data_IF_030813619154
#
_entry.id   IF_030813619154
#
_cell.length_a   1.000
_cell.length_b   1.000
_cell.length_c   1.000
_cell.angle_alpha   90.00
_cell.angle_beta   90.00
_cell.angle_gamma   90.00
#
_symmetry.space_group_name_H-M   'P 1'
#
loop_
_entity.id
_entity.type
_entity.pdbx_description
1 polymer ?
#
# COMPACT_ATOMS: atom_id res chain seq x y z
N UNK A 1 25.91 -25.60 -51.09
CA UNK A 1 27.06 -26.25 -49.36
C UNK A 1 26.77 -24.58 -48.89
N UNK A 2 26.37 -24.72 -47.64
CA UNK A 2 26.40 -23.34 -47.28
C UNK A 2 27.02 -23.61 -45.75
N UNK A 3 27.77 -22.91 -45.21
CA UNK A 3 27.69 -22.57 -43.57
C UNK A 3 27.67 -21.16 -43.64
N UNK A 4 25.82 -20.11 -43.25
CA UNK A 4 25.57 -20.45 -41.93
C UNK A 4 26.75 -20.06 -40.63
N UNK A 5 27.50 -18.80 -41.58
CA UNK A 5 28.34 -17.66 -40.64
C UNK A 5 28.06 -16.57 -40.54
N UNK A 6 26.39 -16.37 -40.04
CA UNK A 6 26.24 -14.80 -40.50
C UNK A 6 25.13 -14.64 -39.50
N UNK A 7 24.57 -15.85 -38.80
CA UNK A 7 23.76 -15.79 -37.71
C UNK A 7 23.63 -16.01 -36.58
N UNK A 8 25.05 -15.61 -36.09
CA UNK A 8 25.90 -15.04 -34.67
C UNK A 8 25.92 -14.01 -34.24
N UNK A 9 25.71 -13.07 -34.56
CA UNK A 9 25.80 -11.79 -33.45
C UNK A 9 25.11 -11.81 -32.78
N UNK A 10 25.10 -12.89 -31.33
CA UNK A 10 24.58 -12.61 -29.76
C UNK A 10 24.23 -11.49 -29.12
N UNK A 11 23.19 -10.91 -28.61
CA UNK A 11 22.61 -10.87 -27.50
C UNK A 11 23.48 -10.54 -26.74
N UNK A 12 24.30 -8.88 -27.29
CA UNK A 12 25.44 -8.58 -26.22
C UNK A 12 25.17 -6.78 -26.53
N UNK A 13 23.86 -6.71 -26.37
CA UNK A 13 23.73 -5.14 -25.78
C UNK A 13 22.23 -4.98 -24.78
N UNK A 14 22.02 -5.80 -24.26
CA UNK A 14 21.39 -5.52 -22.88
C UNK A 14 22.51 -5.28 -21.80
N UNK A 15 22.79 -4.14 -22.25
CA UNK A 15 24.39 -3.74 -20.68
C UNK A 15 22.78 -3.49 -20.08
N UNK A 16 22.94 -3.97 -18.70
CA UNK A 16 22.40 -3.95 -17.39
C UNK A 16 23.23 -2.40 -17.18
N UNK A 17 22.92 -1.21 -17.28
CA UNK A 17 23.25 -0.26 -16.62
C UNK A 17 23.87 -0.64 -15.46
N UNK A 18 25.20 -0.99 -14.68
CA UNK A 18 25.50 -1.56 -13.63
C UNK A 18 26.20 -0.37 -13.07
N UNK A 19 25.92 0.07 -11.85
CA UNK A 19 26.28 0.98 -11.24
C UNK A 19 27.77 1.51 -11.19
N UNK A 20 27.63 2.44 -11.45
CA UNK A 20 29.67 3.06 -11.55
C UNK A 20 30.23 2.61 -10.28
N UNK A 21 31.53 2.05 -10.51
CA UNK A 21 32.68 1.70 -9.41
C UNK A 21 32.49 2.97 -8.57
N UNK A 22 32.23 2.19 -7.07
CA UNK A 22 32.34 3.30 -5.90
C UNK A 22 30.84 3.70 -5.78
N UNK A 23 29.75 4.07 -6.60
CA UNK A 23 28.27 4.46 -6.78
C UNK A 23 27.43 2.94 -6.25
N UNK A 24 27.05 2.95 -4.74
CA UNK A 24 25.93 2.26 -4.34
C UNK A 24 25.22 2.43 -3.62
N UNK A 25 23.86 1.88 -3.97
CA UNK A 25 22.80 2.65 -2.98
C UNK A 25 22.22 1.20 -1.75
N UNK A 26 21.94 1.11 -0.80
CA UNK A 26 21.60 0.75 -0.08
C UNK A 26 20.25 1.11 0.47
N UNK A 27 18.65 0.73 -0.25
CA UNK A 27 17.41 1.32 0.08
C UNK A 27 17.22 0.13 0.47
N UNK A 28 15.56 -0.09 0.85
CA UNK A 28 14.87 -1.55 0.63
C UNK A 28 13.98 -1.13 -0.73
N UNK A 29 14.09 -2.16 -1.46
CA UNK A 29 13.59 -1.98 -3.01
C UNK A 29 12.56 -1.69 -2.92
N UNK A 30 11.19 -2.39 -2.06
CA UNK A 30 9.79 -2.39 -2.05
C UNK A 30 9.21 -2.59 -0.47
N UNK A 31 8.67 -1.73 -0.38
CA UNK A 31 8.17 -1.09 0.65
C UNK A 31 6.79 -1.16 1.23
N UNK A 32 6.17 -2.06 1.67
CA UNK A 32 4.33 -1.79 1.87
C UNK A 32 4.18 -1.12 3.17
N UNK A 33 3.55 0.10 2.62
CA UNK A 33 2.80 0.82 3.97
C UNK A 33 0.57 0.56 4.06
N UNK A 34 0.45 0.98 5.68
CA UNK A 34 -1.04 0.99 5.25
C UNK A 34 -1.05 2.56 4.84
N UNK A 35 -2.09 2.93 4.91
CA UNK A 35 -2.69 3.80 4.10
C UNK A 35 -2.71 4.68 5.89
N UNK A 36 -2.31 6.02 5.72
CA UNK A 36 -2.62 7.39 7.47
C UNK A 36 -1.65 6.80 8.17
N UNK A 37 -0.65 5.69 7.85
CA UNK A 37 0.62 5.33 8.75
C UNK A 37 2.01 5.82 8.23
N UNK A 38 2.84 6.23 8.88
CA UNK A 38 3.71 7.10 8.98
C UNK A 38 5.04 5.72 8.42
N UNK A 39 5.78 5.86 7.32
CA UNK A 39 6.84 5.09 7.09
C UNK A 39 7.96 5.61 7.43
N UNK A 40 9.61 4.81 8.12
CA UNK A 40 10.35 5.32 7.99
C UNK A 40 11.32 4.28 6.74
N UNK A 41 11.96 4.85 6.05
CA UNK A 41 12.49 3.71 4.67
C UNK A 41 14.29 4.43 4.90
N UNK A 42 14.80 3.34 5.78
CA UNK A 42 16.27 3.30 6.24
C UNK A 42 16.96 3.59 4.61
N UNK A 43 18.04 4.24 4.08
CA UNK A 43 18.65 3.98 3.21
C UNK A 43 20.14 5.12 3.49
N UNK A 44 21.25 4.58 2.81
CA UNK A 44 22.39 5.04 3.03
C UNK A 44 22.96 4.64 1.23
N UNK A 45 23.74 5.61 1.32
CA UNK A 45 24.71 5.52 -0.13
C UNK A 45 26.37 5.51 -0.19
N UNK A 46 26.93 5.37 -1.20
CA UNK A 46 28.48 5.59 -1.70
C UNK A 46 28.41 6.26 -2.57
N UNK A 47 29.74 7.37 -2.72
CA UNK A 47 29.88 7.82 -3.90
C UNK A 47 31.78 7.82 -3.79
N UNK A 48 32.60 7.72 -5.09
CA UNK A 48 33.80 7.86 -5.01
C UNK A 48 34.04 9.37 -4.27
N UNK A 49 34.24 9.71 -2.87
CA UNK A 49 34.45 10.62 -2.86
C UNK A 49 36.50 10.85 -2.28
N UNK A 50 36.88 11.78 -3.16
CA UNK A 50 38.85 11.52 -2.06
C UNK A 50 38.49 12.84 -1.21
N UNK A 51 38.97 12.25 -0.14
CA UNK A 51 39.71 13.12 1.23
C UNK A 51 40.87 13.79 0.87
N UNK A 52 41.55 13.20 -0.11
CA UNK A 52 43.38 13.55 -0.48
C UNK A 52 43.08 14.70 -1.45
N UNK A 53 41.65 15.62 -1.86
CA UNK A 53 41.74 16.48 -2.82
C UNK A 53 41.03 17.79 -2.22
N UNK A 54 41.04 18.30 -0.81
CA UNK A 54 40.48 19.27 -0.01
C UNK A 54 40.36 20.85 -0.92
N UNK A 55 40.75 20.87 -2.07
CA UNK A 55 40.44 22.07 -2.28
C UNK A 55 38.30 22.43 -2.85
N UNK A 56 38.19 21.45 -2.77
CA UNK A 56 36.39 20.54 -3.02
C UNK A 56 36.31 20.62 -1.36
N UNK A 57 36.80 20.58 -0.40
CA UNK A 57 35.46 20.00 0.97
C UNK A 57 34.98 20.68 1.06
N UNK A 58 34.66 22.33 0.43
CA UNK A 58 33.84 23.05 1.54
C UNK A 58 32.14 22.69 0.65
N UNK A 59 31.77 22.02 -0.30
CA UNK A 59 31.30 21.65 -0.87
C UNK A 59 30.11 20.98 -0.39
N UNK A 60 28.75 21.68 0.22
CA UNK A 60 27.82 20.97 0.77
C UNK A 60 27.28 19.92 0.15
N UNK A 61 27.21 19.00 0.28
CA UNK A 61 25.94 17.66 -0.45
C UNK A 61 24.75 17.81 0.13
N UNK A 62 23.86 17.54 -1.31
CA UNK A 62 22.57 17.73 -1.38
C UNK A 62 22.19 16.63 -1.81
N UNK A 63 20.91 15.85 -1.24
CA UNK A 63 20.56 14.43 -1.58
C UNK A 63 19.08 15.21 -2.39
N UNK A 64 18.61 14.47 -2.96
CA UNK A 64 17.08 14.53 -3.68
C UNK A 64 16.56 13.17 -4.17
N UNK A 65 15.17 12.89 -3.47
CA UNK A 65 14.81 12.02 -3.93
C UNK A 65 13.65 12.28 -5.28
N UNK A 66 13.39 11.90 -5.52
CA UNK A 66 12.25 12.15 -7.15
C UNK A 66 11.63 10.76 -7.23
N UNK A 67 10.27 10.85 -8.59
CA UNK A 67 9.25 9.91 -8.55
C UNK A 67 10.13 9.47 -10.02
N UNK A 68 10.09 8.17 -10.54
CA UNK A 68 10.33 7.88 -11.70
C UNK A 68 9.59 8.65 -12.45
N UNK A 69 9.93 9.36 -13.67
CA UNK A 69 9.66 9.94 -14.72
C UNK A 69 10.41 11.18 -14.73
N UNK A 70 10.27 12.26 -13.48
CA UNK A 70 10.85 13.47 -12.71
C UNK A 70 12.26 13.70 -13.62
N UNK A 71 12.59 14.69 -14.05
CA UNK A 71 14.36 14.72 -14.37
C UNK A 71 14.87 15.62 -13.21
N UNK A 72 16.02 15.69 -12.92
CA UNK A 72 16.52 16.66 -11.93
C UNK A 72 16.11 18.04 -11.96
N UNK A 73 15.97 18.93 -12.62
CA UNK A 73 15.50 19.95 -12.59
C UNK A 73 13.71 20.30 -12.34
N UNK A 74 13.06 19.10 -12.07
CA UNK A 74 11.62 18.95 -11.81
C UNK A 74 11.63 19.63 -10.50
N UNK A 75 10.48 19.51 -9.64
CA UNK A 75 10.36 19.77 -8.01
C UNK A 75 10.62 18.24 -7.38
N UNK A 76 11.42 18.05 -6.13
CA UNK A 76 12.10 17.14 -5.69
C UNK A 76 10.77 16.51 -4.65
N UNK A 77 10.86 15.25 -4.33
CA UNK A 77 9.76 15.08 -3.48
C UNK A 77 10.02 14.77 -2.33
N UNK A 78 11.57 14.80 -1.65
CA UNK A 78 12.23 15.44 -0.49
C UNK A 78 13.26 15.77 -0.84
N UNK A 79 14.32 16.77 -0.63
CA UNK A 79 15.66 17.16 -0.69
C UNK A 79 15.86 18.00 0.70
N UNK A 80 17.30 17.92 0.71
CA UNK A 80 17.96 19.40 1.96
C UNK A 80 18.56 20.19 1.10
N UNK A 81 18.46 21.18 0.04
CA UNK A 81 18.74 21.67 -0.36
C UNK A 81 17.90 23.01 -0.47
N UNK A 82 18.04 23.85 -0.02
CA UNK A 82 17.01 24.75 0.31
C UNK A 82 16.40 25.73 -0.85
N UNK A 83 17.47 26.02 -2.11
CA UNK A 83 16.99 26.23 -3.27
C UNK A 83 16.41 25.66 -4.07
N UNK A 84 15.99 24.33 -4.15
CA UNK A 84 14.84 23.09 -4.59
C UNK A 84 13.67 23.12 -4.59
N UNK A 85 12.92 23.43 -4.80
CA UNK A 85 11.43 23.45 -5.13
C UNK A 85 10.63 21.71 -4.28
N UNK A 86 9.99 21.83 -3.09
CA UNK A 86 9.46 20.05 -3.34
C UNK A 86 7.82 20.05 -3.48
N UNK A 87 7.82 19.01 -4.27
CA UNK A 87 6.16 18.65 -4.90
C UNK A 87 5.26 19.23 -4.12
N UNK A 88 3.82 19.78 -4.62
CA UNK A 88 3.18 20.58 -3.76
C UNK A 88 2.69 19.02 -2.73
N UNK A 89 2.62 17.86 -3.17
CA UNK A 89 2.02 16.91 -2.71
C UNK A 89 2.62 15.93 -1.72
N UNK A 90 3.62 16.07 -1.76
CA UNK A 90 4.79 15.88 -0.82
C UNK A 90 5.18 17.02 0.25
N UNK A 91 5.37 18.16 0.28
CA UNK A 91 5.13 19.06 1.20
C UNK A 91 4.88 18.78 2.57
N UNK A 92 5.79 18.95 3.52
CA UNK A 92 5.13 18.67 4.64
C UNK A 92 5.02 17.13 5.49
N UNK A 93 5.18 16.59 4.45
CA UNK A 93 5.29 14.97 5.34
C UNK A 93 6.26 13.99 4.30
N UNK A 94 6.99 14.49 3.56
CA UNK A 94 8.40 13.73 3.08
C UNK A 94 9.37 14.40 3.52
N UNK A 95 10.20 13.71 4.19
CA UNK A 95 11.29 14.37 4.88
C UNK A 95 12.51 13.29 4.74
N UNK A 96 13.55 13.83 4.67
CA UNK A 96 14.70 13.82 4.55
C UNK A 96 15.24 13.75 6.28
N UNK A 97 15.01 12.44 7.18
CA UNK A 97 15.69 12.36 8.46
C UNK A 97 17.26 11.69 8.85
N UNK A 98 18.18 11.12 7.90
CA UNK A 98 19.00 10.78 7.83
C UNK A 98 20.33 12.14 7.81
N UNK A 99 21.70 12.50 8.47
CA UNK A 99 22.60 12.87 8.49
C UNK A 99 23.30 13.27 6.73
N UNK A 100 23.35 13.71 5.58
CA UNK A 100 24.11 13.54 5.00
C UNK A 100 25.54 13.43 4.70
N UNK A 101 26.07 13.88 5.55
CA UNK A 101 27.60 13.76 6.23
C UNK A 101 28.12 12.84 6.28
N UNK A 102 26.80 11.47 7.09
CA UNK A 102 27.11 10.14 7.07
C UNK A 102 26.34 9.06 5.90
N UNK A 103 26.56 10.02 4.97
CA UNK A 103 25.71 9.30 3.69
C UNK A 103 24.27 9.25 3.87
N UNK A 104 23.97 9.05 4.57
CA UNK A 104 22.66 8.82 5.17
C UNK A 104 21.21 9.82 4.18
N UNK A 105 20.52 8.59 3.49
CA UNK A 105 19.18 9.28 2.82
C UNK A 105 17.85 8.87 2.84
N UNK A 106 18.47 8.61 4.25
CA UNK A 106 17.02 8.10 5.19
C UNK A 106 15.88 8.84 5.03
N UNK A 107 14.33 7.98 4.32
CA UNK A 107 13.26 8.86 3.78
C UNK A 107 12.27 8.97 5.23
N UNK A 108 11.74 9.81 5.88
CA UNK A 108 10.42 9.89 6.19
C UNK A 108 9.00 10.35 5.45
N UNK A 109 7.92 8.99 5.17
CA UNK A 109 6.94 9.58 4.60
C UNK A 109 5.86 9.49 5.86
N UNK A 110 5.12 11.00 6.37
CA UNK A 110 4.56 10.50 6.75
C UNK A 110 2.83 10.83 6.60
N UNK A 111 2.08 9.85 7.11
CA UNK A 111 0.78 9.75 6.49
C UNK A 111 0.17 9.60 5.10
N UNK A 112 0.99 8.28 5.05
CA UNK A 112 1.13 7.75 3.57
C UNK A 112 -0.05 7.83 2.63
N UNK A 113 -0.17 8.22 1.78
CA UNK A 113 -1.31 8.50 0.90
C UNK A 113 -1.50 7.48 -0.56
N UNK A 114 -2.67 6.99 -0.69
CA UNK A 114 -2.76 6.49 -1.80
C UNK A 114 -1.56 6.75 -3.25
N UNK A 115 -1.77 8.08 -3.13
CA UNK A 115 -1.12 8.56 -3.98
C UNK A 115 0.00 8.71 -3.96
N UNK A 116 1.01 8.15 -3.38
CA UNK A 116 2.14 8.17 -2.50
C UNK A 116 3.09 6.81 -3.48
N UNK A 117 2.19 5.91 -3.89
CA UNK A 117 2.38 4.78 -4.12
C UNK A 117 3.07 4.90 -5.86
N UNK A 118 4.40 4.17 -5.65
CA UNK A 118 4.74 4.84 -6.96
C UNK A 118 6.29 4.51 -6.75
N UNK A 119 7.55 4.85 -7.81
CA UNK A 119 8.16 4.53 -7.99
C UNK A 119 9.41 5.61 -7.80
N UNK A 120 10.73 5.16 -6.76
CA UNK A 120 11.75 6.62 -6.35
C UNK A 120 12.38 6.62 -6.60
N UNK A 121 13.68 7.22 -6.89
CA UNK A 121 15.28 7.36 -7.42
C UNK A 121 15.97 8.58 -6.25
N UNK A 122 16.82 7.71 -5.94
CA UNK A 122 17.98 8.82 -5.06
C UNK A 122 18.47 9.62 -6.25
N UNK A 123 19.28 11.10 -5.76
CA UNK A 123 20.38 11.38 -6.91
C UNK A 123 20.68 12.25 -5.68
N UNK A 124 21.80 12.72 -5.93
CA UNK A 124 23.32 12.90 -5.30
C UNK A 124 23.89 13.99 -5.57
N UNK A 125 24.26 15.16 -5.34
CA UNK A 125 25.13 16.64 -5.41
C UNK A 125 26.15 16.84 -4.61
N UNK A 126 27.83 16.99 -4.86
CA UNK A 126 28.41 17.51 -4.14
C UNK A 126 29.75 17.97 -5.20
N UNK A 127 29.77 19.02 -5.22
CA UNK A 127 30.93 19.97 -5.97
C UNK A 127 30.25 19.74 -7.86
N UNK A 128 31.30 19.22 -8.49
CA UNK A 128 31.25 18.88 -9.65
C UNK A 128 30.74 17.07 -9.32
N UNK A 129 30.43 16.51 -8.42
CA UNK A 129 30.15 14.80 -8.84
C UNK A 129 28.54 15.32 -8.64
N UNK A 130 27.83 14.81 -9.59
CA UNK A 130 26.07 14.71 -9.78
C UNK A 130 25.42 12.97 -10.53
N UNK A 131 25.01 12.67 -9.54
CA UNK A 131 24.70 11.39 -9.93
C UNK A 131 23.25 10.76 -9.42
N UNK A 132 22.45 9.87 -9.80
CA UNK A 132 21.59 9.26 -10.03
C UNK A 132 21.26 7.94 -9.92
N UNK A 133 21.35 7.12 -8.83
CA UNK A 133 20.93 5.86 -8.46
C UNK A 133 19.89 5.51 -9.48
N UNK A 134 19.71 5.09 -10.80
CA UNK A 134 18.75 4.67 -11.47
C UNK A 134 18.17 3.20 -11.34
N UNK A 135 19.89 2.14 -10.93
CA UNK A 135 19.35 0.87 -11.20
C UNK A 135 18.59 0.34 -10.10
N UNK A 136 18.70 0.91 -8.77
CA UNK A 136 18.22 1.06 -7.63
C UNK A 136 16.89 2.03 -7.06
N UNK A 137 15.94 1.30 -6.36
CA UNK A 137 15.17 2.45 -6.64
C UNK A 137 14.45 2.18 -5.49
N UNK A 138 13.43 2.72 -4.66
CA UNK A 138 12.21 2.46 -3.63
C UNK A 138 10.82 2.12 -4.90
N UNK A 139 10.53 1.55 -4.72
CA UNK A 139 9.11 0.92 -5.12
C UNK A 139 7.99 1.13 -3.94
N UNK A 140 7.37 2.06 -3.36
CA UNK A 140 6.66 2.18 -2.41
C UNK A 140 5.11 1.62 -2.92
N UNK A 141 4.90 0.87 -2.09
CA UNK A 141 3.05 0.63 -2.02
C UNK A 141 2.16 1.13 -0.87
N UNK A 142 0.97 1.77 -1.34
CA UNK A 142 0.48 2.24 -0.09
C UNK A 142 -0.49 0.75 -0.41
N UNK A 143 -1.03 0.65 0.87
CA UNK A 143 -2.24 -0.64 0.71
C UNK A 143 -2.83 -0.12 1.52
N UNK A 144 -4.47 -0.60 1.63
CA UNK A 144 -5.62 -0.19 2.67
C UNK A 144 -6.53 -1.38 2.69
N UNK A 145 -7.21 -1.77 3.37
CA UNK A 145 -7.85 -2.95 3.76
C UNK A 145 -9.60 -2.48 3.98
N UNK A 146 -10.69 -2.55 3.49
CA UNK A 146 -11.93 -2.67 4.61
C UNK A 146 -12.21 -3.53 5.38
N UNK A 147 -12.68 -2.33 6.42
CA UNK A 147 -12.95 -2.88 7.99
C UNK A 147 -14.78 -3.30 7.69
N UNK A 148 -15.06 -4.44 8.10
CA UNK A 148 -16.48 -5.33 8.47
C UNK A 148 -16.39 -5.78 9.63
N UNK A 149 -17.78 -4.18 10.16
CA UNK A 149 -18.24 -4.06 11.98
C UNK A 149 -19.48 -4.72 11.95
N UNK A 150 -19.68 -5.56 13.12
CA UNK A 150 -20.65 -5.99 13.52
C UNK A 150 -20.55 -6.20 15.17
N UNK A 151 -21.93 -6.18 15.57
CA UNK A 151 -22.20 -6.87 17.34
C UNK A 151 -21.99 -8.23 17.36
N UNK A 152 -20.96 -8.79 17.82
CA UNK A 152 -21.12 -10.21 17.87
C UNK A 152 -21.91 -10.39 19.50
N UNK A 153 -22.31 -12.13 19.43
CA UNK A 153 -22.25 -12.94 18.28
C UNK A 153 -23.63 -12.76 17.18
N UNK A 154 -23.27 -13.00 15.94
CA UNK A 154 -24.75 -13.17 15.38
C UNK A 154 -25.50 -14.07 15.67
N UNK A 155 -26.49 -13.49 15.40
CA UNK A 155 -28.07 -14.62 15.98
C UNK A 155 -29.02 -14.86 15.00
N UNK A 156 -29.25 -16.41 15.20
CA UNK A 156 -30.02 -17.00 13.74
C UNK A 156 -31.33 -16.36 14.34
N UNK A 157 -32.22 -15.74 12.94
CA UNK A 157 -33.07 -15.14 12.75
C UNK A 157 -33.52 -13.67 14.08
N UNK A 158 -32.28 -12.98 13.92
CA UNK A 158 -32.35 -11.79 14.72
C UNK A 158 -31.09 -10.39 13.78
N UNK A 159 -32.07 -9.62 13.23
CA UNK A 159 -31.32 -8.75 12.14
C UNK A 159 -30.48 -8.36 13.08
N UNK A 160 -29.11 -7.99 12.24
CA UNK A 160 -27.99 -7.01 12.84
C UNK A 160 -27.44 -6.53 11.72
N UNK A 161 -27.24 -5.00 12.19
CA UNK A 161 -26.26 -4.60 11.49
C UNK A 161 -25.07 -4.18 10.62
N UNK A 162 -24.53 -4.66 10.08
CA UNK A 162 -23.16 -4.63 9.44
C UNK A 162 -22.66 -3.25 9.02
N UNK A 163 -21.80 -3.03 8.88
CA UNK A 163 -20.92 -1.55 8.82
C UNK A 163 -19.49 -1.75 7.68
N UNK A 164 -19.51 -1.61 6.62
CA UNK A 164 -18.62 -2.24 5.64
C UNK A 164 -17.77 -0.15 5.70
N UNK A 165 -16.40 -0.31 6.30
CA UNK A 165 -15.90 1.13 6.20
C UNK A 165 -14.73 1.00 5.69
N UNK A 166 -14.13 1.66 4.99
CA UNK A 166 -12.57 1.82 4.40
C UNK A 166 -11.86 3.44 5.28
N UNK A 167 -11.25 3.16 6.27
CA UNK A 167 -10.32 4.36 6.80
C UNK A 167 -9.87 5.23 5.91
N UNK A 168 -10.23 5.57 4.77
CA UNK A 168 -9.79 6.86 4.15
C UNK A 168 -9.60 8.29 4.71
N UNK A 169 -8.46 8.33 5.36
CA UNK A 169 -8.18 9.66 6.21
C UNK A 169 -7.08 10.26 5.99
N UNK A 170 -6.76 11.10 5.17
CA UNK A 170 -5.78 11.42 4.61
C UNK A 170 -5.62 12.58 3.30
N UNK A 171 -6.27 12.02 2.73
CA UNK A 171 -6.74 12.45 1.26
C UNK A 171 -8.12 12.72 0.51
N UNK A 172 -8.74 13.29 1.55
CA UNK A 172 -10.08 14.15 1.42
C UNK A 172 -11.12 13.30 0.88
N UNK A 173 -12.45 13.64 0.51
CA UNK A 173 -13.94 12.60 -0.01
C UNK A 173 -13.27 11.98 -1.00
N UNK A 174 -12.52 10.84 -0.94
CA UNK A 174 -13.25 9.93 -2.88
C UNK A 174 -14.74 9.63 -2.59
N UNK A 175 -15.21 9.60 -3.39
CA UNK A 175 -16.58 9.47 -3.26
C UNK A 175 -16.23 7.42 -3.50
N UNK A 176 -17.04 6.74 -2.56
CA UNK A 176 -16.72 5.34 -2.10
C UNK A 176 -17.97 4.72 -3.05
N UNK A 177 -17.77 3.18 -3.99
CA UNK A 177 -19.04 2.85 -3.93
C UNK A 177 -18.46 1.28 -3.36
N UNK A 178 -19.37 0.94 -2.18
CA UNK A 178 -19.91 -0.33 -1.64
C UNK A 178 -20.61 -1.60 -2.22
N UNK A 179 -20.06 -2.47 -2.37
CA UNK A 179 -20.66 -3.49 -2.31
C UNK A 179 -20.87 -4.59 -1.61
N UNK A 180 -21.57 -6.05 -1.15
CA UNK A 180 -21.90 -6.78 -0.64
C UNK A 180 -22.11 -8.42 -1.23
N UNK A 181 -21.45 -9.25 -1.01
CA UNK A 181 -21.24 -10.63 -1.98
C UNK A 181 -21.36 -12.02 -0.57
N UNK A 182 -21.93 -12.61 -1.26
CA UNK A 182 -22.17 -13.98 0.08
C UNK A 182 -23.43 -14.70 -0.10
N UNK A 183 -23.34 -15.68 0.15
CA UNK A 183 -24.52 -16.79 0.31
C UNK A 183 -25.48 -16.32 1.44
N UNK A 184 -25.45 -15.85 2.14
CA UNK A 184 -26.26 -15.30 3.11
C UNK A 184 -26.82 -14.20 2.52
N UNK A 185 -26.62 -13.15 1.70
CA UNK A 185 -27.57 -12.16 1.36
C UNK A 185 -28.27 -13.04 0.23
N UNK A 186 -28.63 -13.71 -0.19
CA UNK A 186 -29.65 -14.84 -0.86
C UNK A 186 -31.07 -14.38 -0.60
N UNK A 187 -31.51 -13.98 -2.09
CA UNK A 187 -33.38 -13.13 -1.78
C UNK A 187 -33.29 -11.89 -1.31
N UNK A 188 -32.01 -10.71 -0.83
CA UNK A 188 -31.75 -9.53 -0.16
C UNK A 188 -32.31 -8.68 -1.80
N UNK A 189 -32.79 -7.46 -1.64
CA UNK A 189 -32.81 -6.47 -2.74
C UNK A 189 -31.53 -5.77 -3.28
N UNK A 190 -31.33 -6.14 -4.48
CA UNK A 190 -29.95 -5.83 -4.93
C UNK A 190 -29.49 -4.15 -4.91
N UNK A 191 -30.61 -3.44 -4.92
CA UNK A 191 -30.03 -1.81 -4.15
C UNK A 191 -29.53 -1.59 -3.15
N UNK A 192 -29.81 -2.88 -2.03
CA UNK A 192 -29.68 -2.48 -0.70
C UNK A 192 -28.07 -2.90 -0.69
N UNK A 193 -27.96 -4.00 -1.74
CA UNK A 193 -26.20 -4.16 -1.86
C UNK A 193 -25.14 -4.05 -1.82
N UNK A 194 -25.52 -2.13 -2.41
CA UNK A 194 -24.65 -1.60 -2.86
C UNK A 194 -24.29 0.02 -2.09
N UNK A 195 -24.20 -0.89 -1.09
CA UNK A 195 -24.51 0.53 0.28
C UNK A 195 -23.10 -0.03 1.64
N UNK A 196 -22.94 1.14 2.12
CA UNK A 196 -21.82 0.79 2.89
C UNK A 196 -22.45 0.27 4.41
N UNK A 197 -23.65 0.16 4.44
CA UNK A 197 -23.94 -0.37 5.76
C UNK A 197 -25.51 -1.37 4.87
N UNK A 198 -25.50 -2.33 5.70
CA UNK A 198 -26.68 -3.82 5.56
C UNK A 198 -27.37 -4.56 6.35
N UNK A 199 -28.73 -4.65 6.40
CA UNK A 199 -28.67 -5.11 7.65
C UNK A 199 -29.00 -6.84 7.18
N UNK A 200 -28.13 -7.52 7.81
CA UNK A 200 -28.38 -9.15 7.68
C UNK A 200 -29.32 -9.78 9.10
N UNK A 201 -30.11 -10.93 8.77
CA UNK A 201 -30.54 -11.81 9.52
C UNK A 201 -30.65 -13.27 9.07
N UNK A 202 -29.30 -13.44 9.74
CA UNK A 202 -28.50 -14.94 9.50
C UNK A 202 -29.73 -15.83 9.82
N UNK A 203 -29.52 -16.95 8.87
CA UNK A 203 -29.85 -18.21 9.20
C UNK A 203 -29.01 -19.09 9.59
N UNK A 204 -29.44 -20.10 10.22
CA UNK A 204 -28.51 -21.30 11.12
C UNK A 204 -27.43 -21.80 9.98
N UNK A 205 -27.80 -22.07 8.64
CA UNK A 205 -27.12 -22.50 7.65
C UNK A 205 -25.94 -21.44 7.11
N UNK A 206 -25.74 -20.65 7.44
CA UNK A 206 -25.53 -19.25 7.28
C UNK A 206 -23.82 -19.67 7.82
N UNK A 207 -24.03 -20.01 8.95
CA UNK A 207 -23.00 -20.12 9.51
C UNK A 207 -21.55 -20.64 8.84
N UNK A 208 -20.33 -20.71 8.69
CA UNK A 208 -19.03 -20.61 8.44
C UNK A 208 -18.99 -20.12 6.81
N UNK A 209 -20.47 -19.38 6.44
CA UNK A 209 -20.22 -18.82 5.20
C UNK A 209 -19.31 -17.64 4.46
N UNK A 210 -18.78 -17.48 3.68
CA UNK A 210 -18.34 -16.29 3.86
C UNK A 210 -18.99 -15.09 3.05
N UNK A 211 -18.60 -14.14 4.21
CA UNK A 211 -19.39 -12.45 3.32
C UNK A 211 -17.96 -11.70 3.10
N UNK A 212 -18.39 -10.68 1.82
CA UNK A 212 -17.08 -10.69 1.21
C UNK A 212 -17.97 -8.90 1.01
N UNK A 213 -17.09 -8.16 1.71
CA UNK A 213 -17.65 -6.23 1.48
C UNK A 213 -16.52 -6.12 0.27
N UNK A 214 -16.75 -4.93 -0.81
CA UNK A 214 -16.05 -4.95 -1.76
C UNK A 214 -16.53 -3.10 -1.64
N UNK A 215 -14.80 -2.33 -1.86
CA UNK A 215 -14.90 -0.68 -2.15
C UNK A 215 -14.21 -0.29 -2.94
N UNK A 216 -14.91 0.11 -4.14
CA UNK A 216 -14.13 0.71 -5.54
C UNK A 216 -14.01 2.75 -4.84
N UNK A 217 -12.95 3.01 -5.32
CA UNK A 217 -12.69 4.27 -5.03
C UNK A 217 -12.38 5.11 -6.37
N UNK A 218 -13.73 6.12 -6.21
CA UNK A 218 -13.81 6.44 -7.96
C UNK A 218 -12.47 7.47 -8.17
N UNK A 219 -11.93 7.56 -9.43
CA UNK A 219 -11.04 7.64 -9.85
C UNK A 219 -9.79 6.81 -10.09
N UNK A 220 -9.45 6.12 -8.94
CA UNK A 220 -8.09 5.41 -9.03
C UNK A 220 -8.62 4.35 -9.62
N UNK A 221 -9.94 3.47 -10.30
CA UNK A 221 -10.26 2.38 -10.56
C UNK A 221 -9.90 1.67 -9.66
N UNK A 222 -9.48 1.35 -8.37
CA UNK A 222 -9.07 -0.08 -7.45
C UNK A 222 -10.27 -0.05 -6.85
N UNK A 223 -10.62 -1.33 -6.53
CA UNK A 223 -11.63 -2.20 -5.80
C UNK A 223 -10.77 -2.95 -5.15
N UNK A 224 -10.67 -2.71 -3.31
CA UNK A 224 -10.41 -3.65 -2.22
C UNK A 224 -11.24 -4.13 -1.52
N UNK A 225 -11.02 -5.33 -1.17
CA UNK A 225 -11.99 -6.21 -0.61
C UNK A 225 -11.72 -6.92 0.77
N UNK A 226 -13.07 -6.95 1.84
CA UNK A 226 -12.91 -7.82 2.66
C UNK A 226 -13.64 -8.97 2.75
N UNK A 227 -13.45 -10.13 3.44
CA UNK A 227 -13.58 -10.71 3.21
C UNK A 227 -14.05 -11.71 5.06
N UNK A 228 -15.36 -11.65 5.37
CA UNK A 228 -15.15 -12.25 6.67
C UNK A 228 -16.03 -13.75 7.05
N UNK A 229 -15.78 -14.71 7.97
CA UNK A 229 -16.47 -15.96 7.89
C UNK A 229 -17.56 -15.75 9.05
N UNK A 230 -19.02 -15.92 8.98
CA UNK A 230 -19.80 -15.54 9.57
C UNK A 230 -19.75 -16.81 11.02
N UNK A 231 -19.84 -16.05 11.96
CA UNK A 231 -20.24 -17.19 13.15
C UNK A 231 -21.21 -16.55 13.96
N UNK A 232 -22.71 -17.88 13.42
CA UNK A 232 -23.63 -17.68 13.49
C UNK A 232 -24.15 -18.44 14.84
N UNK A 233 -24.71 -18.20 16.09
CA UNK A 233 -25.48 -18.87 17.22
C UNK A 233 -26.91 -18.95 17.11
N UNK A 234 -27.52 -20.26 17.63
CA UNK A 234 -28.59 -20.43 17.47
C UNK A 234 -29.21 -20.70 18.57
N UNK A 235 -30.30 -20.19 19.00
CA UNK A 235 -31.27 -20.51 20.32
C UNK A 235 -31.60 -21.65 20.19
N UNK A 236 -31.55 -22.79 21.41
CA UNK A 236 -32.66 -23.65 21.44
C UNK A 236 -33.63 -23.56 22.13
N UNK A 237 -34.66 -23.20 21.38
CA UNK A 237 -36.29 -23.23 22.00
C UNK A 237 -36.35 -23.69 22.97
N UNK A 238 -36.84 -23.88 24.38
CA UNK A 238 -37.47 -24.79 25.35
C UNK A 238 -38.82 -25.37 25.05
N UNK A 239 -39.04 -26.05 24.33
CA UNK A 239 -40.46 -26.31 24.53
C UNK A 239 -40.91 -27.00 25.69
N UNK A 240 -41.81 -25.80 25.74
CA UNK A 240 -42.65 -26.30 27.07
C UNK A 240 -43.91 -26.98 26.65
N UNK A 241 -44.13 -28.09 26.68
CA UNK A 241 -45.13 -28.63 26.53
C UNK A 241 -45.43 -30.26 27.90
N UNK A 242 -46.35 -30.27 28.48
CA UNK A 242 -46.50 -31.39 29.29
C UNK A 242 -46.77 -32.88 28.46
N UNK A 243 -45.21 -33.11 28.08
CA UNK A 243 -45.73 -35.19 28.12
C UNK A 243 -44.20 -35.03 27.16
N UNK A 244 -42.97 -35.38 27.86
CA UNK A 244 -41.66 -35.93 27.12
C UNK A 244 -40.99 -35.44 26.29
N UNK A 245 -39.44 -34.91 27.04
CA UNK A 245 -38.52 -34.51 25.72
C UNK A 245 -38.16 -35.48 25.07
N UNK A 246 -38.46 -35.10 23.64
CA UNK A 246 -37.90 -35.42 22.35
C UNK A 246 -37.40 -34.49 21.53
N UNK A 247 -35.79 -34.73 22.08
CA UNK A 247 -35.22 -33.85 20.89
C UNK A 247 -34.88 -32.19 20.90
N UNK A 248 -33.78 -31.39 21.92
CA UNK A 248 -33.36 -30.32 21.17
C UNK A 248 -32.60 -30.16 19.89
N UNK A 249 -33.31 -30.36 19.00
CA UNK A 249 -32.25 -30.22 17.75
C UNK A 249 -31.90 -28.74 17.75
N UNK A 250 -30.65 -28.41 18.16
CA UNK A 250 -29.82 -27.18 17.92
C UNK A 250 -28.86 -27.76 16.65
N UNK A 251 -28.59 -27.88 15.73
CA UNK A 251 -27.20 -28.04 15.05
C UNK A 251 -27.08 -27.15 14.42
N UNK A 252 -26.07 -27.13 15.01
CA UNK A 252 -24.97 -25.71 13.96
C UNK A 252 -23.73 -27.05 13.65
N UNK A 253 -23.98 -27.24 11.89
CA UNK A 253 -22.92 -28.17 11.32
C UNK A 253 -22.34 -26.85 11.03
#
# INVERSE_FOLDING_TARGET
MVPLLLLLLPLLWRGSLQELPGFELRVQESVAVQACMDVLVPCSFSYPWSPRYPSYSSDELFIYWFREGDRQYDDAVATNDRKKQVKSETQGRFHLVGDPRDNDCSLSIQEARWSDSGVYYLRVERGSVRYSYREKQLNLQVTEKPNIQFLEPLEAGRPTKLTCSLLLACDGRHPLLFSWVGDALHGMDPGTLHSSELTLTPRPQDHGTNLTCWVTLQGAQVTLERTVLLNVSCECGRVSGPLRVVGCVCVCL
#
